data_IF_554319318460
#
_entry.id   IF_554319318460
#
_cell.length_a   1.000
_cell.length_b   1.000
_cell.length_c   1.000
_cell.angle_alpha   90.00
_cell.angle_beta   90.00
_cell.angle_gamma   90.00
#
_symmetry.space_group_name_H-M   'P 1'
#
loop_
_entity.id
_entity.type
_entity.pdbx_description
1 polymer ?
#
# COMPACT_ATOMS: atom_id res chain seq x y z
N UNK A 1 -66.65 -35.96 39.11
CA UNK A 1 -66.20 -37.40 38.37
C UNK A 1 -64.98 -36.20 37.87
N UNK A 2 -63.80 -36.69 38.59
CA UNK A 2 -62.53 -35.79 37.50
C UNK A 2 -61.71 -37.22 37.40
N UNK A 3 -61.31 -37.54 35.86
CA UNK A 3 -60.64 -38.12 35.26
C UNK A 3 -59.35 -37.55 35.34
N UNK A 4 -58.35 -37.93 36.20
CA UNK A 4 -56.75 -38.11 36.10
C UNK A 4 -56.07 -38.67 35.11
N UNK A 5 -55.80 -37.68 33.70
CA UNK A 5 -54.89 -37.98 32.94
C UNK A 5 -53.58 -38.68 33.02
N UNK A 6 -53.15 -39.61 33.35
CA UNK A 6 -52.48 -40.45 33.60
C UNK A 6 -51.15 -41.10 32.21
N UNK A 7 -51.48 -40.84 31.13
CA UNK A 7 -50.77 -41.03 30.10
C UNK A 7 -49.78 -40.59 29.65
N UNK A 8 -49.24 -38.96 30.25
CA UNK A 8 -48.67 -37.73 29.38
C UNK A 8 -47.23 -38.02 30.15
N UNK A 9 -46.90 -38.95 31.31
CA UNK A 9 -45.67 -38.63 31.59
C UNK A 9 -44.50 -39.45 31.17
N UNK A 10 -44.52 -40.35 30.45
CA UNK A 10 -43.75 -41.75 29.79
C UNK A 10 -43.20 -40.72 28.41
N UNK A 11 -44.03 -40.07 27.91
CA UNK A 11 -43.85 -39.35 26.45
C UNK A 11 -43.02 -38.32 26.83
N UNK A 12 -42.68 -37.57 27.80
CA UNK A 12 -41.49 -36.40 28.04
C UNK A 12 -40.00 -37.45 28.53
N UNK A 13 -40.28 -38.36 28.57
CA UNK A 13 -38.55 -38.82 29.20
C UNK A 13 -38.16 -39.77 27.92
N UNK A 14 -39.32 -39.61 26.90
CA UNK A 14 -38.02 -40.41 25.61
C UNK A 14 -38.08 -38.83 25.05
N UNK A 15 -38.40 -37.87 24.81
CA UNK A 15 -37.31 -36.78 24.23
C UNK A 15 -36.42 -36.15 24.54
N UNK A 16 -36.14 -36.57 25.82
CA UNK A 16 -35.20 -36.32 26.89
C UNK A 16 -33.69 -37.11 26.31
N UNK A 17 -33.88 -37.98 25.39
CA UNK A 17 -32.63 -39.15 25.39
C UNK A 17 -32.30 -39.07 23.64
N UNK A 18 -32.72 -38.07 23.30
CA UNK A 18 -32.53 -37.70 22.00
C UNK A 18 -31.24 -36.18 21.42
N UNK A 19 -31.65 -35.77 23.20
CA UNK A 19 -30.67 -34.68 23.10
C UNK A 19 -29.27 -34.32 23.68
N UNK A 20 -28.83 -36.45 24.22
CA UNK A 20 -27.31 -36.56 24.22
C UNK A 20 -26.87 -36.75 22.71
N UNK A 21 -26.98 -35.85 21.80
CA UNK A 21 -25.93 -35.40 20.55
C UNK A 21 -24.49 -35.34 20.98
N UNK A 22 -23.47 -36.43 21.19
CA UNK A 22 -22.14 -35.56 20.95
C UNK A 22 -21.79 -35.01 21.09
N UNK A 23 -20.84 -33.83 22.12
CA UNK A 23 -19.98 -32.76 20.86
C UNK A 23 -19.33 -33.18 19.79
N UNK A 24 -19.39 -33.55 18.38
CA UNK A 24 -18.74 -33.65 17.65
C UNK A 24 -17.25 -32.26 18.17
N UNK A 25 -16.19 -32.99 18.31
CA UNK A 25 -15.27 -31.98 18.53
C UNK A 25 -14.72 -31.82 17.54
N UNK A 26 -15.06 -30.24 17.11
CA UNK A 26 -14.63 -29.57 15.73
C UNK A 26 -12.81 -29.36 16.08
N UNK A 27 -12.71 -30.67 14.68
CA UNK A 27 -11.20 -30.79 14.15
C UNK A 27 -10.97 -29.62 13.90
N UNK A 28 -10.11 -28.53 14.87
CA UNK A 28 -9.40 -27.39 14.79
C UNK A 28 -8.86 -27.15 12.87
N UNK A 29 -9.96 -26.71 12.56
CA UNK A 29 -9.13 -26.29 11.18
C UNK A 29 -8.06 -25.92 11.10
N UNK A 30 -6.75 -26.27 10.60
CA UNK A 30 -5.08 -25.72 10.55
C UNK A 30 -5.81 -24.23 10.20
N UNK A 31 -4.82 -23.50 10.73
CA UNK A 31 -5.13 -21.99 10.60
C UNK A 31 -3.77 -22.28 8.90
N UNK A 32 -4.60 -22.14 8.27
CA UNK A 32 -3.66 -21.77 7.13
C UNK A 32 -2.79 -20.03 7.36
N UNK A 33 -1.39 -20.39 7.87
CA UNK A 33 -0.85 -19.18 8.17
C UNK A 33 -0.66 -18.88 6.66
N UNK A 34 -2.14 -17.51 6.22
CA UNK A 34 -1.31 -16.80 4.85
C UNK A 34 0.18 -16.65 5.31
N UNK A 35 0.47 -16.96 3.77
CA UNK A 35 2.30 -16.83 3.66
C UNK A 35 2.41 -15.23 3.81
N UNK A 36 3.45 -15.23 4.71
CA UNK A 36 3.79 -13.52 5.16
C UNK A 36 3.53 -12.93 3.87
N UNK A 37 2.54 -11.62 4.00
CA UNK A 37 2.43 -10.26 2.96
C UNK A 37 3.71 -10.05 2.58
N UNK A 38 4.13 -10.10 1.15
CA UNK A 38 5.19 -9.73 0.84
C UNK A 38 5.29 -8.28 1.16
N UNK A 39 6.79 -7.53 1.37
CA UNK A 39 6.78 -6.31 1.16
C UNK A 39 6.46 -5.98 -0.31
N UNK A 40 5.70 -4.60 -0.43
CA UNK A 40 5.62 -4.24 -1.57
C UNK A 40 6.26 -3.55 -2.11
N UNK A 41 7.15 -2.95 -1.68
CA UNK A 41 7.88 -2.37 -1.87
C UNK A 41 9.45 -2.92 -2.45
N UNK A 42 9.87 -4.25 -1.35
CA UNK A 42 10.36 -4.78 -1.90
C UNK A 42 10.21 -5.71 -3.68
N UNK A 43 9.27 -5.99 -3.61
CA UNK A 43 8.72 -6.57 -4.90
C UNK A 43 8.42 -5.68 -6.42
N UNK A 44 8.16 -4.03 -5.41
CA UNK A 44 8.96 -3.19 -6.00
C UNK A 44 10.30 -3.02 -6.70
N UNK A 45 11.24 -2.85 -5.80
CA UNK A 45 12.43 -2.95 -6.03
C UNK A 45 13.15 -3.96 -6.88
N UNK A 46 12.89 -4.83 -6.33
CA UNK A 46 12.62 -6.69 -7.72
C UNK A 46 12.31 -6.27 -8.88
N UNK A 47 11.40 -5.90 -8.90
CA UNK A 47 11.11 -5.65 -10.30
C UNK A 47 12.12 -4.20 -11.45
N UNK A 48 12.79 -4.03 -10.37
CA UNK A 48 14.27 -3.30 -11.24
C UNK A 48 15.55 -3.60 -11.05
N UNK A 49 15.64 -4.71 -10.56
CA UNK A 49 16.74 -5.49 -10.54
C UNK A 49 17.60 -5.72 -11.14
N UNK A 50 17.42 -5.86 -12.59
CA UNK A 50 18.01 -6.18 -13.62
C UNK A 50 18.60 -4.95 -14.21
N UNK A 51 18.41 -3.59 -13.64
CA UNK A 51 18.98 -2.72 -13.42
C UNK A 51 20.05 -2.24 -12.59
N UNK A 52 21.38 -1.62 -12.64
CA UNK A 52 21.94 -0.95 -10.97
C UNK A 52 21.93 0.30 -11.05
N UNK A 53 21.33 1.10 -12.11
CA UNK A 53 20.82 2.42 -12.06
C UNK A 53 19.26 2.48 -13.21
N UNK A 54 18.62 3.21 -12.36
CA UNK A 54 17.56 3.99 -13.76
C UNK A 54 17.52 5.19 -13.54
N UNK A 55 17.24 6.34 -14.28
CA UNK A 55 16.65 7.94 -14.25
C UNK A 55 15.70 7.87 -15.81
N UNK A 56 14.76 7.98 -15.24
CA UNK A 56 13.41 8.01 -16.26
C UNK A 56 12.44 9.29 -15.68
N UNK A 57 11.96 9.85 -16.91
CA UNK A 57 10.67 10.71 -16.79
C UNK A 57 9.58 10.12 -16.61
N UNK A 58 8.53 10.75 -15.80
CA UNK A 58 6.79 10.32 -15.37
C UNK A 58 5.96 10.85 -16.18
N UNK A 59 5.14 10.14 -16.66
CA UNK A 59 3.51 11.00 -16.57
C UNK A 59 3.11 10.12 -15.42
N UNK A 60 2.63 11.16 -14.53
CA UNK A 60 1.66 10.72 -13.30
C UNK A 60 0.42 10.80 -13.38
N UNK A 61 -0.91 9.70 -13.29
CA UNK A 61 -2.14 10.38 -13.26
C UNK A 61 -2.43 10.08 -11.72
N UNK A 62 -3.33 10.74 -11.28
CA UNK A 62 -3.99 10.51 -10.23
C UNK A 62 -5.19 10.46 -10.20
N UNK A 63 -6.05 9.59 -9.90
CA UNK A 63 -7.44 9.53 -10.07
C UNK A 63 -7.59 9.69 -8.29
N UNK A 64 -8.60 10.24 -7.76
CA UNK A 64 -9.11 9.90 -6.39
C UNK A 64 -10.79 10.57 -6.71
N UNK A 65 -11.36 10.36 -5.12
CA UNK A 65 -12.69 10.49 -5.02
C UNK A 65 -12.95 11.30 -3.52
N UNK A 66 -13.67 12.33 -4.02
CA UNK A 66 -13.22 13.45 -2.30
C UNK A 66 -14.39 14.37 -2.37
N UNK A 67 -15.28 13.92 -1.28
CA UNK A 67 -16.50 14.55 -1.17
C UNK A 67 -17.60 13.76 -2.37
N UNK A 68 -17.90 12.42 -3.21
CA UNK A 68 -18.18 11.80 -3.82
C UNK A 68 -18.06 12.61 -5.31
N UNK A 69 -17.00 13.64 -5.37
CA UNK A 69 -16.38 14.08 -6.80
C UNK A 69 -15.15 13.22 -7.32
N UNK A 70 -15.06 12.66 -8.30
CA UNK A 70 -14.14 11.97 -8.78
C UNK A 70 -13.08 13.26 -9.18
N UNK A 71 -12.04 13.45 -8.88
CA UNK A 71 -10.57 14.07 -9.02
C UNK A 71 -9.58 13.60 -9.76
N UNK A 72 -9.09 14.10 -11.02
CA UNK A 72 -8.38 13.57 -12.05
C UNK A 72 -7.11 14.71 -12.01
N UNK A 73 -5.86 14.58 -11.67
CA UNK A 73 -4.63 14.98 -12.04
C UNK A 73 -3.87 14.62 -12.73
N UNK A 74 -2.87 15.40 -13.65
CA UNK A 74 -2.27 14.72 -14.55
C UNK A 74 -0.87 15.59 -13.80
N UNK A 75 0.28 15.03 -13.09
CA UNK A 75 1.70 15.40 -13.26
C UNK A 75 2.97 14.82 -13.74
N UNK A 76 3.43 15.73 -14.66
CA UNK A 76 4.97 14.99 -14.64
C UNK A 76 5.71 14.75 -13.71
N UNK A 77 6.88 14.04 -13.90
CA UNK A 77 7.34 13.37 -12.69
C UNK A 77 9.24 12.60 -13.45
N UNK A 78 10.09 12.42 -12.26
CA UNK A 78 11.07 11.79 -12.93
C UNK A 78 11.44 10.21 -11.30
N UNK A 79 11.58 9.57 -11.64
CA UNK A 79 11.87 7.83 -10.87
C UNK A 79 13.74 7.62 -11.47
N UNK A 80 13.72 7.83 -9.88
CA UNK A 80 15.49 7.47 -10.09
C UNK A 80 15.53 5.79 -9.11
N UNK A 81 16.34 5.42 -9.52
CA UNK A 81 16.58 3.81 -9.02
C UNK A 81 17.89 3.72 -8.84
N UNK A 82 18.59 3.05 -7.79
CA UNK A 82 20.06 2.94 -7.56
C UNK A 82 19.94 1.51 -6.60
N UNK A 83 20.59 0.27 -7.13
CA UNK A 83 20.37 -1.02 -6.45
C UNK A 83 21.29 -1.16 -5.48
N UNK A 84 21.03 -1.18 -4.39
CA UNK A 84 20.03 -2.45 -4.38
C UNK A 84 18.52 -1.79 -3.46
N UNK A 85 18.86 -1.18 -2.62
CA UNK A 85 17.23 -0.47 -1.95
C UNK A 85 17.33 1.10 -2.30
N UNK A 86 17.39 1.53 -3.34
CA UNK A 86 17.66 3.00 -3.30
C UNK A 86 16.26 3.61 -4.41
N UNK A 87 15.04 4.27 -4.37
CA UNK A 87 14.24 4.66 -5.05
C UNK A 87 13.27 5.99 -4.43
N UNK A 88 13.60 6.85 -5.57
CA UNK A 88 13.25 8.39 -5.48
C UNK A 88 12.02 8.44 -6.77
N UNK A 89 10.70 9.26 -6.26
CA UNK A 89 9.57 9.77 -7.50
C UNK A 89 9.46 10.52 -6.72
N UNK A 90 9.64 11.97 -7.68
CA UNK A 90 9.52 13.36 -7.37
C UNK A 90 7.97 13.62 -8.67
N UNK A 91 7.60 13.80 -7.98
CA UNK A 91 5.93 14.80 -8.84
C UNK A 91 5.86 16.12 -9.02
N UNK A 92 5.88 16.70 -10.19
CA UNK A 92 5.79 17.94 -10.90
C UNK A 92 4.21 18.36 -11.25
N UNK A 93 3.77 19.52 -11.12
CA UNK A 93 2.42 20.21 -11.69
C UNK A 93 3.08 20.52 -13.31
N UNK A 94 2.14 20.15 -14.13
CA UNK A 94 2.88 20.66 -15.56
C UNK A 94 3.58 22.56 -15.84
N UNK A 95 3.04 23.04 -14.50
CA UNK A 95 3.65 24.42 -14.44
C UNK A 95 5.56 24.12 -13.73
N UNK A 96 5.77 23.28 -13.65
CA UNK A 96 7.49 23.40 -12.57
C UNK A 96 7.03 23.15 -11.38
N UNK A 97 5.89 23.15 -10.54
CA UNK A 97 5.71 23.47 -9.06
C UNK A 97 5.78 21.95 -8.28
N UNK A 98 6.84 21.67 -7.34
CA UNK A 98 6.73 20.34 -7.06
C UNK A 98 5.38 19.74 -5.80
N UNK A 99 4.44 18.80 -6.42
CA UNK A 99 3.41 18.59 -5.66
C UNK A 99 4.09 17.57 -4.67
N UNK A 100 5.23 16.56 -5.08
CA UNK A 100 5.59 15.56 -3.89
C UNK A 100 6.62 15.11 -4.31
N UNK A 101 7.88 14.32 -3.04
CA UNK A 101 8.99 13.66 -3.37
C UNK A 101 8.88 12.52 -2.38
N UNK A 102 8.87 11.41 -3.10
CA UNK A 102 8.97 10.20 -2.09
C UNK A 102 10.39 9.72 -2.76
N UNK A 103 10.96 9.36 -1.54
CA UNK A 103 11.98 8.81 -1.44
C UNK A 103 12.31 7.52 -0.59
N UNK A 104 12.73 6.40 -0.84
CA UNK A 104 12.97 5.23 -0.39
C UNK A 104 14.45 4.96 -0.44
N UNK A 105 15.55 4.84 0.87
CA UNK A 105 16.70 4.28 0.79
C UNK A 105 16.89 3.61 2.21
N UNK A 106 17.52 2.78 2.07
CA UNK A 106 18.09 1.81 3.29
C UNK A 106 17.35 1.58 4.37
N UNK A 107 16.16 0.48 3.87
CA UNK A 107 14.93 0.85 4.51
C UNK A 107 13.99 1.79 5.57
N UNK A 108 14.49 3.31 4.78
CA UNK A 108 13.74 4.69 5.22
C UNK A 108 12.79 4.68 4.13
N UNK A 109 12.03 5.98 4.61
CA UNK A 109 10.84 5.88 3.55
C UNK A 109 10.83 7.63 4.19
N UNK A 110 10.68 8.52 2.97
CA UNK A 110 10.27 9.69 3.00
C UNK A 110 9.14 9.96 2.51
N UNK A 111 8.42 11.14 2.82
CA UNK A 111 7.36 11.77 1.92
C UNK A 111 7.45 13.26 2.00
N UNK A 112 7.99 13.84 1.00
CA UNK A 112 7.64 15.64 1.38
C UNK A 112 6.68 15.56 0.20
N UNK A 113 5.49 17.00 0.99
CA UNK A 113 4.75 17.53 0.28
C UNK A 113 4.95 19.11 0.41
N UNK A 114 5.76 19.44 -0.89
CA UNK A 114 5.72 21.11 -1.07
C UNK A 114 4.69 22.06 -0.43
N UNK A 115 3.44 21.33 -1.28
CA UNK A 115 2.36 22.39 -0.90
C UNK A 115 1.86 22.62 0.50
N UNK A 116 1.99 21.67 0.89
CA UNK A 116 1.64 21.37 2.55
C UNK A 116 2.84 21.98 3.39
N UNK A 117 4.44 21.79 3.04
CA UNK A 117 5.10 22.54 3.82
C UNK A 117 5.18 21.24 4.94
N UNK A 118 5.20 20.30 4.01
CA UNK A 118 5.02 18.66 5.62
C UNK A 118 6.18 17.61 5.24
N UNK A 119 6.91 17.07 6.07
CA UNK A 119 7.45 16.00 5.36
C UNK A 119 7.07 14.54 6.48
N UNK A 120 6.81 13.65 5.82
CA UNK A 120 6.74 12.26 6.40
C UNK A 120 7.82 11.59 6.40
N UNK A 121 8.47 10.68 7.83
CA UNK A 121 9.11 9.96 7.86
C UNK A 121 8.86 8.47 8.40
N UNK A 122 9.43 7.37 8.22
CA UNK A 122 9.53 6.19 9.05
C UNK A 122 10.56 5.05 8.03
N UNK A 123 10.20 4.20 8.99
CA UNK A 123 11.15 2.64 8.68
C UNK A 123 10.23 1.86 7.57
N UNK A 124 10.99 1.25 6.77
CA UNK A 124 9.69 0.16 5.74
C UNK A 124 9.00 -0.53 6.34
N UNK A 125 9.61 -1.30 7.76
CA UNK A 125 8.24 -2.14 8.68
C UNK A 125 7.65 -1.71 9.19
N UNK A 126 7.78 -0.23 9.52
CA UNK A 126 6.15 0.58 9.90
C UNK A 126 5.58 0.70 8.98
N UNK A 127 5.84 1.03 7.44
CA UNK A 127 4.98 0.98 6.15
C UNK A 127 4.72 -0.11 5.45
N UNK A 128 5.03 -1.27 6.14
CA UNK A 128 5.10 -2.58 5.36
C UNK A 128 3.38 -2.77 6.13
N UNK A 129 3.75 -2.63 7.50
CA UNK A 129 1.91 -3.16 8.28
C UNK A 129 1.13 -2.07 7.83
N UNK A 130 1.58 -0.62 7.42
CA UNK A 130 0.35 0.25 7.22
C UNK A 130 -0.46 0.08 5.89
N UNK A 131 0.51 -0.56 4.86
CA UNK A 131 0.31 -0.63 3.77
C UNK A 131 -0.57 -1.97 3.48
N UNK A 132 -0.11 -2.84 4.36
CA UNK A 132 -1.26 -4.34 4.73
C UNK A 132 -2.65 -3.58 5.03
N UNK A 133 -2.87 -3.12 6.01
CA UNK A 133 -3.95 -2.24 6.91
C UNK A 133 -4.96 -1.26 5.79
N UNK A 134 -4.05 -0.89 5.52
CA UNK A 134 -5.05 0.01 4.18
C UNK A 134 -5.19 -0.60 3.14
N UNK A 135 -4.88 -2.25 3.03
CA UNK A 135 -5.53 -2.55 1.90
C UNK A 135 -4.61 -2.02 0.10
N UNK A 136 -3.17 -1.15 0.60
CA UNK A 136 -2.77 -0.80 -0.82
C UNK A 136 -2.15 -1.25 -1.52
N UNK A 137 -1.97 -1.90 -2.70
CA UNK A 137 -1.77 -2.45 -3.66
C UNK A 137 -0.48 -1.73 -4.40
N UNK A 138 0.62 -2.15 -4.15
CA UNK A 138 1.86 -1.71 -5.76
C UNK A 138 1.90 -2.87 -6.14
N UNK A 139 2.09 -2.25 -7.88
CA UNK A 139 2.64 -3.05 -9.32
C UNK A 139 3.50 -2.67 -9.97
N UNK A 140 4.51 -3.38 -10.29
CA UNK A 140 4.58 -3.04 -11.80
C UNK A 140 4.75 -3.81 -12.57
N UNK A 141 4.42 -2.68 -13.79
CA UNK A 141 4.11 -3.77 -14.70
C UNK A 141 5.23 -3.63 -16.44
N UNK A 142 5.36 -4.61 -16.95
CA UNK A 142 6.28 -4.81 -18.16
C UNK A 142 5.66 -4.84 -19.48
N UNK A 143 6.11 -4.13 -20.60
CA UNK A 143 5.79 -3.78 -21.79
C UNK A 143 6.24 -5.36 -22.31
N UNK A 144 5.84 -5.57 -23.40
CA UNK A 144 6.59 -7.09 -24.51
C UNK A 144 7.30 -6.63 -24.70
N UNK A 145 8.53 -7.37 -24.26
CA UNK A 145 9.95 -7.58 -25.04
C UNK A 145 10.91 -6.24 -23.93
N UNK A 146 10.52 -5.89 -22.19
CA UNK A 146 11.39 -5.18 -21.56
C UNK A 146 11.73 -6.03 -20.37
N UNK A 147 12.99 -5.50 -20.44
CA UNK A 147 13.28 -6.42 -18.91
C UNK A 147 13.27 -5.52 -17.66
N UNK A 148 12.87 -4.08 -17.69
CA UNK A 148 12.29 -3.15 -16.86
C UNK A 148 10.94 -2.88 -16.79
N UNK A 149 10.24 -2.63 -15.68
CA UNK A 149 8.85 -2.09 -15.68
C UNK A 149 8.81 -0.40 -16.42
N UNK A 150 7.80 -0.34 -17.27
CA UNK A 150 7.25 0.95 -17.82
C UNK A 150 6.40 1.61 -17.28
N UNK A 151 5.62 0.93 -16.36
CA UNK A 151 4.69 1.43 -15.34
C UNK A 151 4.22 0.53 -13.92
N UNK A 152 4.35 1.99 -12.81
CA UNK A 152 4.15 1.46 -11.36
C UNK A 152 2.36 1.75 -11.21
N UNK A 153 2.36 0.74 -10.77
CA UNK A 153 0.65 0.93 -10.00
C UNK A 153 0.22 0.92 -8.42
N UNK A 154 -0.28 2.10 -8.29
CA UNK A 154 -0.66 2.38 -6.72
C UNK A 154 -2.28 2.36 -6.50
N UNK A 155 -2.68 1.26 -5.82
CA UNK A 155 -4.31 1.16 -5.23
C UNK A 155 -4.27 1.65 -4.03
N UNK A 156 -5.08 2.17 -3.51
CA UNK A 156 -5.73 2.25 -2.06
C UNK A 156 -6.82 2.40 -1.79
N UNK A 157 -8.00 1.30 -2.81
CA UNK A 157 -9.29 0.82 -2.22
C UNK A 157 -10.29 1.57 -1.37
N UNK A 158 -9.68 1.84 -0.13
CA UNK A 158 -10.59 2.34 1.11
C UNK A 158 -10.52 3.78 1.04
N UNK A 159 -9.31 4.61 0.09
CA UNK A 159 -9.71 6.04 -0.53
C UNK A 159 -10.09 5.87 -1.59
N UNK A 160 -10.94 5.04 -2.40
CA UNK A 160 -10.92 5.43 -3.89
C UNK A 160 -9.83 6.08 -4.82
N UNK A 161 -8.38 5.65 -4.53
CA UNK A 161 -7.26 6.56 -5.06
C UNK A 161 -6.77 5.60 -5.85
N UNK A 162 -6.37 5.56 -6.53
CA UNK A 162 -5.35 5.18 -7.87
C UNK A 162 -4.33 6.13 -8.07
N UNK A 163 -2.79 5.44 -8.47
CA UNK A 163 -1.67 6.41 -9.17
C UNK A 163 -0.80 6.03 -10.13
N UNK A 164 -1.33 5.89 -11.10
CA UNK A 164 -0.51 5.10 -12.50
C UNK A 164 1.07 5.95 -12.83
N UNK A 165 1.74 5.29 -12.74
CA UNK A 165 3.19 6.38 -12.97
C UNK A 165 3.42 5.25 -14.38
N UNK A 166 3.46 6.17 -15.44
CA UNK A 166 3.99 5.92 -16.72
C UNK A 166 5.49 6.13 -16.74
N UNK A 167 6.40 5.31 -17.24
CA UNK A 167 8.07 5.39 -17.62
C UNK A 167 8.31 5.78 -18.43
N UNK A 168 8.88 6.84 -18.88
CA UNK A 168 9.68 7.25 -20.58
C UNK A 168 10.95 7.49 -20.46
N UNK A 169 11.49 7.77 -21.90
CA UNK A 169 12.64 8.05 -21.81
C UNK A 169 13.67 7.54 -20.78
N UNK A 170 13.86 5.89 -20.68
CA UNK A 170 14.77 5.21 -19.65
C UNK A 170 16.11 5.52 -19.62
N UNK A 171 16.87 6.18 -18.75
CA UNK A 171 18.57 5.99 -19.22
C UNK A 171 18.97 4.73 -18.07
N UNK A 172 19.17 3.80 -18.48
CA UNK A 172 19.56 2.16 -17.56
C UNK A 172 21.11 2.36 -17.62
N UNK A 173 21.39 2.59 -16.21
CA UNK A 173 22.96 1.83 -15.84
C UNK A 173 24.03 2.86 -16.21
N UNK A 174 22.93 4.33 -16.08
CA UNK A 174 24.01 5.38 -16.27
C UNK A 174 24.29 6.32 -14.79
N UNK A 175 25.31 7.44 -14.72
CA UNK A 175 25.74 7.28 -13.42
C UNK A 175 24.81 8.53 -12.76
N UNK A 176 24.05 8.32 -11.58
CA UNK A 176 22.97 9.30 -11.57
C UNK A 176 23.58 10.62 -10.53
N UNK A 177 23.35 11.72 -10.39
CA UNK A 177 23.74 12.49 -9.24
C UNK A 177 24.30 12.26 -8.01
N UNK A 178 25.41 12.78 -7.38
CA UNK A 178 25.64 12.25 -6.19
C UNK A 178 24.43 12.54 -5.25
N UNK A 179 23.65 13.64 -5.36
CA UNK A 179 22.58 14.09 -4.38
C UNK A 179 21.21 13.59 -4.69
N UNK A 180 21.61 12.48 -5.67
CA UNK A 180 20.12 12.01 -6.29
C UNK A 180 19.33 11.23 -5.10
N UNK A 181 19.95 10.52 -4.19
CA UNK A 181 18.89 9.87 -2.93
C UNK A 181 19.34 11.28 -1.80
N UNK A 182 19.92 12.00 -1.63
CA UNK A 182 19.52 13.29 -0.75
C UNK A 182 18.46 13.57 -0.58
N UNK A 183 18.00 14.01 0.91
CA UNK A 183 17.36 14.70 1.23
C UNK A 183 17.28 15.79 2.42
N UNK A 184 17.32 16.97 2.20
CA UNK A 184 17.69 17.63 3.41
C UNK A 184 16.07 18.44 3.64
N UNK A 185 15.91 18.59 4.92
CA UNK A 185 14.75 19.42 4.89
C UNK A 185 14.53 20.80 5.35
N UNK A 186 13.99 21.15 4.35
CA UNK A 186 13.92 23.35 3.43
C UNK A 186 13.16 23.31 5.28
N UNK A 187 13.59 24.66 5.75
CA UNK A 187 13.59 25.22 6.37
C UNK A 187 11.97 25.42 6.59
N UNK A 188 11.75 25.71 8.00
CA UNK A 188 10.11 25.72 8.33
C UNK A 188 9.35 24.20 7.98
N UNK A 189 9.92 22.94 7.23
CA UNK A 189 8.82 22.07 7.33
C UNK A 189 8.64 21.55 8.47
N UNK A 190 7.57 21.16 8.48
CA UNK A 190 6.79 20.06 9.48
C UNK A 190 7.23 18.62 9.37
N UNK A 191 8.14 17.71 10.12
CA UNK A 191 8.21 16.58 9.73
C UNK A 191 7.71 15.69 10.82
N UNK A 192 7.10 14.79 10.24
CA UNK A 192 5.97 14.09 11.24
C UNK A 192 6.38 12.35 10.84
N UNK A 193 6.06 11.45 11.57
CA UNK A 193 6.21 9.98 11.43
C UNK A 193 5.05 9.84 10.22
N UNK A 194 5.35 8.80 9.27
CA UNK A 194 4.69 8.13 8.85
C UNK A 194 3.44 7.55 8.93
N UNK A 195 3.38 7.07 10.14
CA UNK A 195 2.15 6.23 10.47
C UNK A 195 1.21 8.16 10.42
N UNK A 196 1.27 8.53 11.01
CA UNK A 196 0.40 9.91 10.76
C UNK A 196 -0.28 10.44 9.44
N UNK A 197 0.30 9.94 8.38
CA UNK A 197 0.16 10.18 6.74
C UNK A 197 -0.89 9.10 6.81
N UNK A 198 -1.08 7.80 6.64
CA UNK A 198 -1.92 6.89 6.53
C UNK A 198 -3.20 6.64 7.67
N UNK A 199 -3.03 7.22 9.08
CA UNK A 199 -3.92 7.61 10.26
C UNK A 199 -4.80 8.72 9.23
N UNK A 200 -4.40 9.31 8.58
CA UNK A 200 -5.23 10.65 8.01
C UNK A 200 -5.83 11.17 8.29
N UNK A 201 -6.44 12.25 9.47
CA UNK A 201 -7.08 13.02 10.37
C UNK A 201 -8.66 12.58 9.28
N UNK A 202 -9.62 12.07 8.84
CA UNK A 202 -11.20 12.73 8.69
C UNK A 202 -10.73 14.33 8.53
N UNK A 203 -10.55 15.00 7.82
CA UNK A 203 -11.03 16.25 7.29
C UNK A 203 -12.19 16.70 7.76
N UNK A 204 -12.29 17.37 8.88
CA UNK A 204 -13.88 17.52 9.21
C UNK A 204 -14.01 18.97 8.50
#
# INVERSE_FOLDING_TARGET
MIRRPWFLIPSLFLILLFLSGCPKKLAKIPSFEAPPAKDPVAELLEAFSSAESLQARASIRLDTVRKGEELKFLLNGVVLYEKPDKLRILGYHPFGMGVFDALYRGGEFLLFSPLQNRAYTGEISEFADLIAKANIKISAEKSVGSDLPDRIRIEMPEKETRVDVKLKEMSVNQPLPEDAFQWVAPEGVDVRPLAQFIKGKRLE
#
